data_IF_609277732307
#
_entry.id   IF_609277732307
#
_cell.length_a   1.000
_cell.length_b   1.000
_cell.length_c   1.000
_cell.angle_alpha   90.00
_cell.angle_beta   90.00
_cell.angle_gamma   90.00
#
_symmetry.space_group_name_H-M   'P 1'
#
loop_
_entity.id
_entity.type
_entity.pdbx_description
1 polymer ?
#
# COMPACT_ATOMS: atom_id res chain seq x y z
N UNK A 1 -5.19 18.67 3.69
CA UNK A 1 -3.85 18.91 3.07
C UNK A 1 -3.43 17.81 2.29
N UNK A 2 -2.92 17.51 1.07
CA UNK A 2 -2.69 16.35 0.65
C UNK A 2 -1.29 16.18 1.29
N UNK A 3 -0.92 14.26 1.26
CA UNK A 3 -0.15 13.74 2.02
C UNK A 3 1.49 14.70 1.88
N UNK A 4 1.81 14.77 2.72
CA UNK A 4 3.25 15.71 2.86
C UNK A 4 4.20 14.83 2.50
N UNK A 5 4.09 13.93 3.00
CA UNK A 5 5.48 12.51 2.82
C UNK A 5 4.61 11.40 2.10
N UNK A 6 3.86 11.84 0.90
CA UNK A 6 3.48 10.92 -0.03
C UNK A 6 4.98 10.15 -0.62
N UNK A 7 4.99 8.95 -0.83
CA UNK A 7 5.99 8.63 -1.41
C UNK A 7 5.81 6.52 -1.89
N UNK A 8 6.99 6.03 -1.95
CA UNK A 8 7.49 5.11 -2.42
C UNK A 8 7.90 4.16 -1.59
N UNK A 9 8.52 3.32 -0.70
CA UNK A 9 9.39 2.45 0.10
C UNK A 9 9.14 0.96 -0.29
N UNK A 10 10.98 0.96 -1.16
CA UNK A 10 11.44 -0.14 -1.76
C UNK A 10 12.23 -0.90 -0.53
N UNK A 11 11.85 -2.39 -0.46
CA UNK A 11 12.98 -3.29 -0.06
C UNK A 11 12.36 -4.71 -0.15
N UNK A 12 13.08 -5.40 0.58
CA UNK A 12 12.87 -7.03 0.83
C UNK A 12 12.15 -7.46 1.95
N UNK A 13 11.61 -7.85 2.25
CA UNK A 13 9.95 -8.54 3.24
C UNK A 13 11.25 -9.27 4.19
N UNK A 14 11.14 -9.05 5.37
CA UNK A 14 12.02 -10.06 6.18
C UNK A 14 11.05 -10.88 7.43
N UNK A 15 9.89 -10.01 7.52
CA UNK A 15 8.50 -10.77 8.42
C UNK A 15 7.48 -9.95 8.45
N UNK A 16 6.60 -10.78 9.27
CA UNK A 16 5.54 -9.98 9.20
C UNK A 16 3.99 -10.38 10.68
N UNK A 17 3.36 -9.31 11.15
CA UNK A 17 2.67 -9.99 11.66
C UNK A 17 1.37 -9.39 11.79
N UNK A 18 0.19 -10.45 11.59
CA UNK A 18 -0.69 -10.64 10.73
C UNK A 18 -2.17 -9.92 11.21
N UNK A 19 -1.69 -10.73 12.93
CA UNK A 19 -3.09 -10.06 14.05
C UNK A 19 -1.93 -9.15 15.13
N UNK A 20 -1.13 -7.91 14.78
CA UNK A 20 -0.72 -6.88 15.70
C UNK A 20 -1.52 -5.87 16.27
N UNK A 21 -2.35 -5.64 15.02
CA UNK A 21 -3.76 -4.87 15.62
C UNK A 21 -4.95 -5.13 14.81
N UNK A 22 -5.87 -4.66 14.86
CA UNK A 22 -7.29 -5.03 14.16
C UNK A 22 -7.51 -4.29 13.05
N UNK A 23 -6.62 -3.37 12.61
CA UNK A 23 -7.20 -2.40 11.54
C UNK A 23 -5.72 -2.64 9.94
N UNK A 24 -4.88 -3.27 10.63
CA UNK A 24 -3.78 -3.61 9.36
C UNK A 24 -2.44 -4.71 9.88
N UNK A 25 -2.11 -4.92 8.69
CA UNK A 25 -1.29 -6.21 7.84
C UNK A 25 0.18 -5.70 8.13
N UNK A 26 0.86 -6.37 9.39
CA UNK A 26 2.20 -5.36 9.57
C UNK A 26 3.06 -6.07 8.84
N UNK A 27 4.10 -5.32 7.98
CA UNK A 27 5.52 -5.87 7.32
C UNK A 27 6.70 -5.39 8.08
N UNK A 28 7.72 -6.42 8.39
CA UNK A 28 8.62 -5.76 8.58
C UNK A 28 9.62 -6.01 7.16
N UNK A 29 10.28 -4.46 6.69
CA UNK A 29 11.33 -4.73 5.80
C UNK A 29 12.38 -4.23 6.00
N UNK A 30 13.82 -5.02 5.35
CA UNK A 30 14.87 -3.99 4.78
C UNK A 30 14.79 -3.48 3.97
N UNK A 31 14.85 -2.14 3.73
CA UNK A 31 15.09 -0.99 3.31
C UNK A 31 16.54 -0.12 2.74
N UNK A 32 17.49 -1.07 2.60
CA UNK A 32 18.76 -0.61 1.85
C UNK A 32 19.46 -0.71 3.01
N UNK A 33 19.33 -1.58 4.45
CA UNK A 33 20.44 -1.81 5.34
C UNK A 33 19.66 -0.80 6.75
N UNK A 34 18.31 -0.12 6.31
CA UNK A 34 17.58 0.63 7.27
C UNK A 34 16.25 -0.37 7.32
N UNK A 35 15.52 -0.64 8.44
CA UNK A 35 14.69 -1.08 9.18
C UNK A 35 13.50 -0.12 8.86
N UNK A 36 12.37 -0.93 7.83
CA UNK A 36 11.21 0.15 7.89
C UNK A 36 9.47 -0.80 8.38
N UNK A 37 8.88 -0.51 8.82
CA UNK A 37 7.51 -1.40 8.60
C UNK A 37 6.21 -0.42 7.56
N UNK A 38 5.88 -1.40 7.31
CA UNK A 38 4.81 -1.01 6.25
C UNK A 38 3.43 -1.51 7.26
N UNK A 39 2.43 -0.34 7.58
CA UNK A 39 1.04 -1.04 7.92
C UNK A 39 -0.11 -0.58 6.53
N UNK A 40 -0.16 -1.48 6.22
CA UNK A 40 -1.11 -2.10 5.13
C UNK A 40 -2.68 -2.59 5.75
N UNK A 41 -3.15 -1.03 5.40
CA UNK A 41 -5.19 -1.00 6.09
C UNK A 41 -5.61 -2.24 4.99
N UNK A 42 -6.60 -2.56 6.56
CA UNK A 42 -7.02 -4.02 6.37
C UNK A 42 -8.39 -4.40 6.38
N UNK A 43 -8.33 -2.93 7.23
CA UNK A 43 -9.98 -3.16 8.30
C UNK A 43 -9.97 -1.06 8.52
N UNK A 44 -10.93 -0.73 7.82
CA UNK A 44 -11.29 0.91 8.41
C UNK A 44 -12.40 0.69 9.62
N UNK A 45 -11.91 1.72 10.54
CA UNK A 45 -12.60 2.12 11.55
C UNK A 45 -13.28 3.46 12.11
N UNK A 46 -13.78 4.03 10.81
CA UNK A 46 -14.18 5.07 10.47
C UNK A 46 -15.48 4.59 11.15
N UNK A 47 -16.42 5.73 12.09
CA UNK A 47 -17.22 5.48 12.71
C UNK A 47 -18.77 5.54 11.36
N UNK A 48 -19.25 4.66 11.83
CA UNK A 48 -20.53 4.95 11.27
C UNK A 48 -20.71 4.65 9.70
N UNK A 49 -19.76 3.42 9.03
CA UNK A 49 -19.27 3.13 8.09
C UNK A 49 -18.65 1.59 8.07
N UNK A 50 -19.28 0.72 7.19
CA UNK A 50 -18.48 -0.70 6.91
C UNK A 50 -17.19 -0.10 7.64
N UNK A 51 -16.87 -1.81 8.21
CA UNK A 51 -15.13 -1.40 8.41
C UNK A 51 -14.70 -2.44 7.44
N UNK A 52 -15.25 -3.22 6.26
CA UNK A 52 -15.06 -4.05 5.38
C UNK A 52 -14.59 -3.30 4.14
N UNK A 53 -13.12 -3.17 3.80
CA UNK A 53 -12.69 -2.71 3.13
C UNK A 53 -12.87 -3.06 1.05
N UNK A 54 -12.77 -2.25 0.55
CA UNK A 54 -12.65 -2.59 -1.28
C UNK A 54 -11.56 -2.87 -1.55
N UNK A 55 -11.47 -4.02 -2.11
CA UNK A 55 -10.05 -4.78 -2.41
C UNK A 55 -10.25 -4.75 -3.85
N UNK A 56 -8.90 -4.94 -4.51
CA UNK A 56 -8.45 -5.52 -5.98
C UNK A 56 -6.90 -5.83 -6.01
N UNK A 57 -6.59 -6.90 -6.77
CA UNK A 57 -5.81 -7.12 -6.73
C UNK A 57 -5.03 -7.69 -8.81
N UNK A 58 -4.20 -7.06 -9.08
CA UNK A 58 -3.55 -6.66 -10.57
C UNK A 58 -2.16 -7.73 -10.60
N UNK A 59 -1.79 -8.25 -11.45
CA UNK A 59 -0.63 -9.31 -11.82
C UNK A 59 0.37 -8.82 -13.18
N UNK A 60 -0.73 -7.53 -13.81
CA UNK A 60 -0.22 -6.87 -14.98
C UNK A 60 -0.15 -5.76 -14.68
N UNK A 61 0.81 -5.32 -14.82
CA UNK A 61 0.94 -3.45 -14.73
C UNK A 61 2.06 -3.58 -15.97
N UNK A 62 1.57 -2.25 -16.17
CA UNK A 62 2.61 -1.52 -17.17
C UNK A 62 4.28 -1.57 -17.11
N UNK A 63 4.80 -1.68 -18.38
CA UNK A 63 5.74 -2.52 -18.61
C UNK A 63 6.86 -0.89 -18.28
N UNK A 64 6.36 0.43 -18.53
CA UNK A 64 7.13 1.66 -17.92
C UNK A 64 7.05 1.62 -16.15
N UNK A 65 5.69 1.07 -15.81
CA UNK A 65 5.69 1.22 -14.31
C UNK A 65 6.57 0.20 -13.49
N UNK A 66 6.70 -0.56 -14.01
CA UNK A 66 7.28 -1.57 -13.12
C UNK A 66 8.82 -1.34 -13.18
N UNK A 67 9.01 -1.35 -14.88
CA UNK A 67 10.89 -0.37 -14.98
C UNK A 67 11.07 0.56 -14.00
N UNK A 68 10.46 1.39 -14.33
CA UNK A 68 10.65 2.57 -12.93
C UNK A 68 10.41 2.46 -11.63
N UNK A 69 9.73 1.41 -10.99
CA UNK A 69 9.97 0.68 -9.45
C UNK A 69 10.97 0.09 -9.20
N UNK A 70 11.73 -1.09 -10.49
CA UNK A 70 13.07 -1.56 -10.49
C UNK A 70 14.46 -1.09 -10.52
N UNK A 71 14.09 0.36 -11.07
CA UNK A 71 15.30 1.02 -11.13
C UNK A 71 15.36 2.24 -9.83
N UNK A 72 14.39 2.32 -8.76
CA UNK A 72 14.60 2.89 -7.78
C UNK A 72 15.63 2.20 -6.70
N UNK A 73 16.82 3.04 -5.96
CA UNK A 73 17.10 2.72 -5.18
C UNK A 73 16.21 1.98 -4.36
N UNK A 74 16.59 1.34 -3.04
CA UNK A 74 15.99 0.59 -1.80
C UNK A 74 16.22 1.71 -0.84
N UNK A 75 14.96 1.47 0.00
CA UNK A 75 14.60 2.67 0.91
C UNK A 75 13.23 3.78 0.45
N UNK A 76 12.98 4.32 1.11
CA UNK A 76 11.88 5.53 0.80
C UNK A 76 12.39 6.69 -0.31
N UNK A 77 11.24 6.94 -0.78
CA UNK A 77 11.17 7.98 -1.82
C UNK A 77 10.20 9.05 -2.42
N UNK A 78 10.43 10.10 -1.61
CA UNK A 78 8.81 10.91 -1.86
C UNK A 78 9.03 11.03 -3.31
N UNK A 79 7.19 10.94 -3.49
CA UNK A 79 6.85 11.37 -5.15
C UNK A 79 5.90 12.50 -5.08
N UNK A 80 6.20 13.28 -6.48
CA UNK A 80 5.40 14.14 -6.54
C UNK A 80 4.12 14.26 -7.02
N UNK A 81 3.20 15.03 -6.31
CA UNK A 81 1.60 14.90 -6.40
C UNK A 81 1.03 14.99 -8.18
N UNK A 82 1.90 14.39 -9.00
CA UNK A 82 1.52 14.59 -10.16
C UNK A 82 1.60 13.29 -11.34
N UNK A 83 0.48 13.67 -12.20
CA UNK A 83 0.80 12.48 -13.60
C UNK A 83 1.82 12.30 -14.35
N UNK A 84 2.20 10.79 -14.75
CA UNK A 84 3.28 10.84 -15.35
C UNK A 84 4.74 10.39 -14.29
N UNK A 85 4.38 10.33 -13.64
CA UNK A 85 5.33 9.40 -12.14
C UNK A 85 4.88 8.10 -11.99
N UNK A 86 5.82 8.04 -10.93
CA UNK A 86 5.36 6.64 -9.79
C UNK A 86 4.12 6.61 -8.90
N UNK A 87 3.58 7.94 -8.91
CA UNK A 87 2.56 8.46 -7.85
C UNK A 87 1.63 7.63 -8.30
N UNK A 88 0.28 7.19 -7.58
CA UNK A 88 -0.99 6.34 -7.68
C UNK A 88 -2.05 7.41 -7.50
N UNK A 89 -3.31 7.27 -8.74
CA UNK A 89 -4.13 7.24 -8.81
C UNK A 89 -5.05 7.03 -9.45
N UNK A 90 -6.26 6.18 -8.24
CA UNK A 90 -7.14 5.44 -8.52
C UNK A 90 -8.12 5.68 -9.60
N UNK A 91 -8.34 6.89 -9.47
CA UNK A 91 -9.57 7.47 -11.15
C UNK A 91 -9.06 7.94 -12.12
N UNK A 92 -7.99 8.58 -11.80
CA UNK A 92 -7.30 9.00 -12.97
C UNK A 92 -6.07 8.46 -13.42
N UNK A 93 -5.25 7.56 -12.85
CA UNK A 93 -4.10 6.66 -13.19
C UNK A 93 -3.83 5.51 -13.94
N UNK A 94 -5.35 4.47 -13.96
CA UNK A 94 -5.52 3.76 -14.77
C UNK A 94 -4.67 2.29 -14.56
N UNK A 95 -4.23 1.99 -13.58
CA UNK A 95 -3.80 0.98 -13.10
C UNK A 95 -4.47 -0.23 -12.73
N UNK A 96 -6.17 0.10 -12.65
CA UNK A 96 -7.00 -0.84 -12.57
C UNK A 96 -8.47 0.06 -12.92
N UNK A 97 -9.29 -0.77 -12.96
CA UNK A 97 -11.19 -0.13 -13.03
C UNK A 97 -11.51 -0.34 -12.04
N UNK A 98 -11.81 0.88 -10.86
CA UNK A 98 -12.56 1.02 -9.70
C UNK A 98 -13.14 0.14 -9.61
N UNK A 99 -14.40 -0.11 -10.47
CA UNK A 99 -15.68 -0.66 -10.60
C UNK A 99 -15.36 -2.30 -10.56
N UNK A 100 -14.21 -2.54 -10.70
CA UNK A 100 -13.48 -4.02 -10.54
C UNK A 100 -13.12 -4.44 -8.71
N UNK A 101 -13.22 -3.61 -8.10
CA UNK A 101 -12.77 -3.51 -6.41
C UNK A 101 -14.00 -4.41 -5.89
N UNK A 102 -14.25 -4.94 -4.42
CA UNK A 102 -15.12 -5.95 -4.23
C UNK A 102 -14.77 -5.68 -2.77
N UNK A 103 -15.78 -5.57 -1.52
CA UNK A 103 -15.65 -5.66 -0.21
C UNK A 103 -15.34 -7.08 0.13
N UNK A 104 -14.17 -7.06 0.51
CA UNK A 104 -13.51 -8.34 1.27
C UNK A 104 -13.10 -8.40 3.03
N UNK A 105 -13.37 -8.74 3.39
CA UNK A 105 -13.61 -9.04 4.95
C UNK A 105 -11.95 -8.90 5.46
N UNK A 106 -11.69 -8.53 6.76
CA UNK A 106 -10.75 -7.93 7.16
C UNK A 106 -10.07 -9.44 7.62
N UNK A 107 -10.48 -10.20 7.83
CA UNK A 107 -10.39 -11.66 8.58
C UNK A 107 -11.96 -12.51 8.87
N UNK A 108 -11.70 -13.80 8.59
CA UNK A 108 -12.59 -14.37 8.32
C UNK A 108 -12.05 -15.66 8.34
N UNK A 109 -12.93 -17.05 9.27
CA UNK A 109 -12.56 -18.58 9.37
C UNK A 109 -12.58 -18.78 8.39
N UNK A 110 -11.32 -19.87 7.77
CA UNK A 110 -11.41 -20.01 6.23
C UNK A 110 -10.03 -20.16 5.76
N UNK A 111 -10.08 -20.49 4.76
CA UNK A 111 -8.07 -20.16 3.92
C UNK A 111 -8.50 -19.37 2.54
N UNK A 112 -8.23 -18.32 1.95
CA UNK A 112 -7.76 -17.05 1.00
C UNK A 112 -9.45 -16.72 1.07
N UNK A 113 -9.93 -16.58 2.18
CA UNK A 113 -11.16 -15.83 1.99
C UNK A 113 -11.92 -14.79 2.51
N UNK A 114 -10.48 -14.24 3.50
CA UNK A 114 -10.05 -12.52 3.63
C UNK A 114 -8.85 -11.82 2.86
N UNK A 115 -8.84 -10.92 3.36
CA UNK A 115 -7.64 -9.39 2.86
C UNK A 115 -6.62 -9.84 3.50
N UNK A 116 -6.37 -10.88 4.65
CA UNK A 116 -5.20 -10.70 5.71
C UNK A 116 -4.61 -11.88 4.81
N UNK A 117 -5.16 -12.97 4.41
CA UNK A 117 -4.86 -13.75 3.68
C UNK A 117 -4.08 -13.58 2.34
N UNK A 118 -5.11 -12.62 1.91
CA UNK A 118 -4.49 -12.52 0.27
C UNK A 118 -3.17 -11.78 0.33
N UNK A 119 -3.19 -10.94 1.30
CA UNK A 119 -1.37 -9.91 1.57
C UNK A 119 -0.29 -11.04 2.38
N UNK A 120 -1.04 -12.13 3.19
CA UNK A 120 -0.18 -13.06 3.78
C UNK A 120 0.90 -13.72 2.33
N UNK A 121 -0.47 -14.31 1.48
CA UNK A 121 0.16 -15.63 0.57
C UNK A 121 1.53 -14.37 -0.12
N UNK A 122 1.45 -13.26 -0.46
CA UNK A 122 2.13 -12.50 -1.18
C UNK A 122 3.41 -12.35 -0.64
N UNK A 123 3.06 -12.12 1.11
CA UNK A 123 4.14 -11.40 1.79
C UNK A 123 4.77 -12.96 1.72
N UNK A 124 4.39 -14.35 2.35
CA UNK A 124 5.43 -15.50 2.20
C UNK A 124 5.84 -15.51 1.08
N UNK A 125 5.25 -15.67 0.19
CA UNK A 125 6.38 -15.63 -1.32
C UNK A 125 7.30 -14.82 -1.64
N UNK A 126 6.98 -13.71 -1.10
CA UNK A 126 8.61 -12.47 -1.20
C UNK A 126 9.42 -12.90 -0.08
N UNK A 127 8.69 -13.43 0.92
CA UNK A 127 10.24 -14.12 1.77
C UNK A 127 11.10 -15.27 1.99
N UNK A 128 9.99 -16.13 0.63
CA UNK A 128 10.74 -17.13 0.41
C UNK A 128 11.26 -17.15 -1.04
N UNK A 129 11.54 -16.23 -1.75
CA UNK A 129 12.04 -15.87 -3.59
C UNK A 129 12.93 -14.99 -2.59
N UNK A 130 14.18 -15.64 -3.20
CA UNK A 130 15.39 -14.41 -3.21
C UNK A 130 15.20 -13.07 -4.02
N UNK A 131 15.50 -12.38 -3.51
CA UNK A 131 15.58 -11.08 -4.78
C UNK A 131 14.35 -10.39 -4.71
N UNK A 132 13.31 -11.29 -4.31
CA UNK A 132 11.62 -10.32 -4.45
C UNK A 132 11.92 -8.99 -3.56
N UNK A 133 10.84 -8.17 -4.19
CA UNK A 133 11.30 -6.68 -3.78
C UNK A 133 9.59 -6.34 -3.18
N UNK A 134 9.70 -5.47 -2.21
CA UNK A 134 8.00 -5.11 -1.89
C UNK A 134 8.19 -3.21 -1.92
N UNK A 135 7.23 -2.95 -2.62
CA UNK A 135 6.66 -1.82 -2.92
C UNK A 135 5.29 -0.78 -2.41
N UNK A 136 5.72 -0.44 -1.14
CA UNK A 136 4.17 0.36 -0.69
C UNK A 136 4.56 1.93 -0.56
N UNK A 137 3.31 2.33 -0.96
CA UNK A 137 2.62 3.49 -1.19
C UNK A 137 1.94 4.00 -0.40
N UNK A 138 2.10 4.93 0.32
CA UNK A 138 1.49 6.18 1.46
C UNK A 138 2.20 7.19 1.98
N UNK A 139 1.89 7.30 3.14
CA UNK A 139 2.22 8.40 3.74
C UNK A 139 3.79 7.91 4.54
N UNK A 140 5.31 8.85 4.97
CA UNK A 140 5.94 8.08 5.43
C UNK A 140 5.86 8.70 6.93
N UNK A 141 5.84 7.94 7.80
CA UNK A 141 6.20 8.34 8.98
C UNK A 141 7.72 7.95 9.65
N UNK A 142 8.66 8.94 10.78
CA UNK A 142 9.47 8.59 11.44
C UNK A 142 10.77 9.09 10.33
N UNK A 143 12.13 8.94 10.59
CA UNK A 143 12.52 8.36 12.04
C UNK A 143 12.25 9.00 13.25
N UNK A 144 11.63 8.00 14.05
CA UNK A 144 11.23 8.67 14.98
C UNK A 144 12.86 7.97 16.04
N UNK A 145 13.72 9.31 16.29
CA UNK A 145 15.10 9.15 16.77
C UNK A 145 15.01 8.72 18.06
N UNK A 146 14.00 8.94 19.13
CA UNK A 146 14.08 8.39 20.39
C UNK A 146 12.86 7.19 20.82
N UNK A 147 12.26 6.71 19.73
CA UNK A 147 11.21 5.43 19.87
C UNK A 147 11.15 4.25 18.93
N UNK A 148 11.34 2.79 19.40
CA UNK A 148 11.62 2.07 18.98
C UNK A 148 10.46 1.82 17.93
N UNK A 149 10.08 1.06 16.91
CA UNK A 149 9.02 0.61 16.82
C UNK A 149 8.37 -0.14 17.38
N UNK A 150 6.60 0.17 17.20
CA UNK A 150 5.88 -0.47 18.09
C UNK A 150 5.92 -1.53 18.25
N UNK A 151 6.19 -2.45 16.56
CA UNK A 151 5.77 -4.30 16.94
C UNK A 151 6.91 -4.86 16.50
N UNK A 152 7.82 -4.36 15.59
CA UNK A 152 9.01 -5.07 15.42
C UNK A 152 10.13 -4.77 16.19
N UNK A 153 10.44 -3.43 16.91
CA UNK A 153 11.23 -3.03 18.37
C UNK A 153 12.47 -2.65 17.34
N UNK A 154 12.72 -2.64 16.46
CA UNK A 154 13.74 -1.42 15.69
C UNK A 154 13.96 -0.52 15.75
N UNK A 155 15.23 0.27 15.76
CA UNK A 155 15.31 1.43 16.38
C UNK A 155 15.96 2.08 15.25
N UNK A 156 16.08 3.73 14.79
CA UNK A 156 14.28 4.28 14.82
C UNK A 156 13.18 3.93 14.45
N UNK A 157 12.37 4.21 14.71
CA UNK A 157 10.83 4.08 14.76
C UNK A 157 10.63 4.52 13.46
N UNK A 158 10.13 3.60 12.43
CA UNK A 158 10.27 3.96 10.92
C UNK A 158 9.50 3.37 10.26
N UNK A 159 8.55 4.03 9.13
CA UNK A 159 7.44 3.45 8.24
C UNK A 159 6.75 3.63 7.21
N UNK A 160 5.98 3.19 6.65
CA UNK A 160 4.93 3.93 5.92
C UNK A 160 3.57 3.48 5.93
N UNK A 161 2.49 4.44 6.27
CA UNK A 161 1.06 4.44 5.98
C UNK A 161 0.25 4.84 5.34
N UNK A 162 -0.84 4.57 5.82
CA UNK A 162 -2.18 5.51 5.02
C UNK A 162 -2.12 4.33 3.06
N UNK A 163 -2.28 3.19 3.08
CA UNK A 163 -2.33 2.03 2.05
C UNK A 163 -3.36 1.89 1.89
N UNK A 164 -4.16 3.04 1.09
CA UNK A 164 -5.56 2.69 0.74
C UNK A 164 -5.73 4.18 -0.17
N UNK A 165 -6.87 3.56 -0.96
CA UNK A 165 -7.00 5.58 -1.84
C UNK A 165 -7.46 6.58 -0.67
N UNK A 166 -6.68 7.75 -1.11
CA UNK A 166 -6.32 8.98 -0.48
C UNK A 166 -7.55 9.86 -1.21
N UNK A 167 -8.37 9.85 -1.42
CA UNK A 167 -9.22 10.70 -2.05
C UNK A 167 -10.68 10.30 -1.89
N UNK A 168 -11.79 11.18 -2.33
CA UNK A 168 -13.07 11.05 -1.82
C UNK A 168 -13.86 10.61 -1.06
N UNK A 169 -13.02 10.80 0.15
CA UNK A 169 -13.36 10.72 1.34
C UNK A 169 -14.75 11.49 1.74
N UNK A 170 -15.69 11.83 2.55
CA UNK A 170 -16.31 12.44 2.93
C UNK A 170 -15.97 13.11 4.88
N UNK A 171 -16.94 13.88 5.13
CA UNK A 171 -16.28 14.68 6.45
C UNK A 171 -16.25 13.79 7.59
N UNK A 172 -15.54 13.43 8.87
CA UNK A 172 -14.37 14.64 8.69
C UNK A 172 -13.43 14.90 8.26
N UNK A 173 -12.63 13.22 6.74
CA UNK A 173 -11.17 12.99 6.25
C UNK A 173 -11.67 13.76 5.40
N UNK A 174 -12.32 15.31 5.04
CA UNK A 174 -12.38 16.10 4.04
C UNK A 174 -10.14 16.39 3.32
N UNK A 175 -9.92 16.39 4.74
CA UNK A 175 -8.51 17.07 4.68
C UNK A 175 -7.80 16.06 3.77
N UNK A 176 -7.69 14.78 4.30
CA UNK A 176 -6.98 13.69 3.87
C UNK A 176 -7.20 13.02 2.07
N UNK A 177 -8.14 13.92 1.62
CA UNK A 177 -8.47 14.26 0.12
C UNK A 177 -7.13 14.96 -0.60
N UNK A 178 -6.35 14.24 -1.83
CA UNK A 178 -5.59 14.59 -2.79
C UNK A 178 -5.55 13.51 -3.93
N UNK A 179 -5.20 14.35 -5.12
CA UNK A 179 -4.85 13.31 -6.64
C UNK A 179 -3.32 13.31 -6.62
N UNK A 180 -3.42 11.60 -7.14
CA UNK A 180 -1.84 11.44 -7.11
C UNK A 180 -1.46 10.99 -5.80
N UNK A 181 -2.15 10.66 -5.01
CA UNK A 181 -1.50 9.81 -3.53
C UNK A 181 -2.21 8.78 -3.16
N UNK A 182 -2.48 7.89 -3.95
CA UNK A 182 -3.33 7.05 -3.57
C UNK A 182 -2.15 5.75 -3.44
N UNK A 183 -2.83 5.39 -1.85
CA UNK A 183 -1.53 3.55 -1.46
C UNK A 183 -1.96 3.01 -2.03
N UNK A 184 -0.84 1.66 -2.13
CA UNK A 184 -1.10 0.39 -2.69
C UNK A 184 0.62 -0.44 -2.20
N UNK A 185 0.07 -1.84 -2.26
CA UNK A 185 1.02 -2.10 -1.95
C UNK A 185 1.29 -3.20 -3.04
N UNK A 186 2.93 -3.19 -3.58
CA UNK A 186 3.13 -4.27 -4.91
C UNK A 186 4.19 -5.14 -4.32
N UNK A 187 4.43 -6.30 -5.09
CA UNK A 187 5.50 -7.38 -5.07
C UNK A 187 6.19 -7.85 -6.41
N UNK A 188 6.82 -7.79 -6.55
CA UNK A 188 8.08 -8.10 -7.59
C UNK A 188 8.39 -9.23 -6.79
N UNK A 189 8.38 -10.55 -8.27
CA UNK A 189 9.00 -11.61 -7.87
C UNK A 189 10.36 -11.46 -8.78
N UNK A 190 11.61 -11.89 -8.67
CA UNK A 190 12.21 -11.77 -9.73
C UNK A 190 12.05 -13.57 -10.80
N UNK A 191 11.97 -13.55 -12.09
CA UNK A 191 12.25 -14.83 -12.81
C UNK A 191 13.61 -15.62 -12.63
N UNK A 192 13.29 -16.77 -12.59
CA UNK A 192 14.31 -17.49 -12.87
C UNK A 192 15.41 -17.31 -14.24
N UNK A 193 16.83 -16.76 -13.89
CA UNK A 193 18.02 -17.12 -15.18
C UNK A 193 17.06 -16.26 -16.19
N UNK A 194 17.05 -15.34 -16.21
CA UNK A 194 17.11 -14.12 -17.77
C UNK A 194 15.03 -13.77 -17.95
N UNK A 195 14.46 -14.68 -16.93
CA UNK A 195 12.76 -15.12 -17.34
C UNK A 195 12.59 -13.40 -16.17
N UNK A 196 11.51 -12.45 -17.14
CA UNK A 196 10.71 -11.66 -16.72
C UNK A 196 10.34 -11.56 -15.12
N UNK A 197 10.41 -10.34 -14.34
CA UNK A 197 9.74 -10.07 -13.22
C UNK A 197 8.41 -10.74 -12.90
N UNK A 198 7.65 -11.54 -12.26
CA UNK A 198 6.53 -11.44 -11.79
C UNK A 198 5.97 -10.69 -10.74
N UNK A 199 4.67 -10.08 -11.31
CA UNK A 199 4.22 -8.84 -10.07
C UNK A 199 2.70 -9.39 -9.91
N UNK A 200 2.45 -8.93 -8.32
CA UNK A 200 1.41 -8.71 -7.52
C UNK A 200 0.83 -7.64 -6.77
N UNK A 201 -0.17 -6.73 -7.57
CA UNK A 201 -0.29 -5.09 -7.00
C UNK A 201 -1.96 -5.77 -5.82
N UNK A 202 -1.77 -4.59 -4.96
CA UNK A 202 -2.92 -4.57 -3.97
C UNK A 202 -3.31 -3.26 -3.92
N UNK A 203 -4.54 -2.93 -4.50
CA UNK A 203 -5.09 -1.61 -4.03
C UNK A 203 -6.02 -1.73 -3.18
N UNK A 204 -6.76 -0.95 -2.22
CA UNK A 204 -7.87 -0.52 -1.07
C UNK A 204 -8.32 0.21 -0.97
N UNK A 205 -9.16 0.59 -0.76
CA UNK A 205 -10.53 1.55 -0.66
C UNK A 205 -11.52 1.30 0.26
N UNK A 206 -11.82 2.40 1.01
CA UNK A 206 -12.58 2.66 2.32
C UNK A 206 -14.09 2.50 1.58
N UNK A 207 -14.88 1.99 2.12
CA UNK A 207 -16.56 1.95 1.05
C UNK A 207 -17.33 3.29 1.26
N UNK A 208 -16.93 3.92 2.39
CA UNK A 208 -17.21 5.29 2.29
C UNK A 208 -16.91 6.11 1.12
N UNK A 209 -15.80 6.09 0.88
CA UNK A 209 -15.07 6.58 -0.36
C UNK A 209 -15.92 6.83 -1.28
N UNK A 210 -15.59 7.98 -2.32
CA UNK A 210 -16.26 7.84 -3.99
C UNK A 210 -14.83 7.99 -4.89
N UNK A 211 -15.48 7.47 -5.91
CA UNK A 211 -14.74 6.90 -6.94
C UNK A 211 -15.08 7.98 -7.87
N UNK A 212 -16.13 9.07 -7.73
CA UNK A 212 -16.16 10.21 -8.33
C UNK A 212 -15.89 11.26 -7.54
N UNK A 213 -14.89 12.34 -8.11
CA UNK A 213 -13.91 12.98 -7.28
C UNK A 213 -13.44 14.70 -8.24
N UNK A 214 -13.43 15.49 -8.15
CA UNK A 214 -13.04 16.44 -8.14
C UNK A 214 -11.10 16.07 -8.65
N UNK A 215 -10.50 17.50 -8.97
CA UNK A 215 -8.97 17.65 -9.36
C UNK A 215 -8.03 17.99 -8.52
N UNK A 216 -9.19 17.94 -6.87
CA UNK A 216 -8.19 18.13 -5.73
C UNK A 216 -8.73 16.54 -5.09
N UNK A 217 -9.24 15.57 -5.79
CA UNK A 217 -9.77 14.35 -5.01
C UNK A 217 -10.78 14.55 -4.23
N UNK A 218 -11.29 15.38 -3.75
CA UNK A 218 -12.80 15.75 -3.43
C UNK A 218 -13.93 14.92 -4.05
N UNK A 219 -15.27 14.35 -3.00
CA UNK A 219 -16.27 14.05 -3.52
C UNK A 219 -16.61 14.60 -4.18
N UNK A 220 -17.10 14.44 -5.67
CA UNK A 220 -18.53 14.72 -6.50
C UNK A 220 -19.38 14.36 -5.91
N UNK A 221 -20.87 15.33 -6.15
CA UNK A 221 -22.22 14.72 -5.74
C UNK A 221 -22.61 13.56 -6.19
#
# INVERSE_FOLDING_TARGET
>A
MPLSTYGVLKGTVLGHLRNADDDHYQLLVDAGGEMDRIAVNVKSSAPKSPSTVLFQTVTALPAAFTAALLALPAGYRKLPHTKGGLAIDYVRGGLFKTASMKPVPPDAPGVDNDLKDKVEAATLKAMATPGAQVFAFGAKWGPEKTRADQYFKFKPGNGIHDIHMNQGNAAPYLADNGTWQDGALVFGYPGKAGAAWTWRAFFFAFQSQSFRTDDKGNRLP
#
